data_IF_380692028896
#
_entry.id   IF_380692028896
#
_cell.length_a   1.000
_cell.length_b   1.000
_cell.length_c   1.000
_cell.angle_alpha   90.00
_cell.angle_beta   90.00
_cell.angle_gamma   90.00
#
_symmetry.space_group_name_H-M   'P 1'
#
loop_
_entity.id
_entity.type
_entity.pdbx_description
1 polymer ?
#
# COMPACT_ATOMS: atom_id res chain seq x y z
N UNK A 1 -12.21 9.26 1.26
CA UNK A 1 -13.18 10.12 1.66
C UNK A 1 -12.38 11.40 1.47
N UNK A 2 -13.03 12.43 1.46
CA UNK A 2 -12.73 13.80 0.69
C UNK A 2 -11.53 14.36 1.77
N UNK A 3 -11.13 13.94 2.97
CA UNK A 3 -9.95 14.41 3.74
C UNK A 3 -9.22 13.33 3.98
N UNK A 4 -9.46 12.30 3.72
CA UNK A 4 -7.67 11.41 3.53
C UNK A 4 -7.27 11.37 1.96
N UNK A 5 -8.26 11.82 1.15
CA UNK A 5 -7.62 12.16 -0.26
C UNK A 5 -6.58 13.36 -0.09
N UNK A 6 -6.92 14.62 0.38
CA UNK A 6 -6.06 15.52 1.13
C UNK A 6 -4.76 15.17 2.28
N UNK A 7 -5.02 14.63 2.91
CA UNK A 7 -3.76 13.58 3.58
C UNK A 7 -2.59 13.48 2.72
N UNK A 8 -3.53 12.51 2.10
CA UNK A 8 -2.30 11.67 0.94
C UNK A 8 -2.06 12.58 0.34
N UNK A 9 -2.11 13.23 -0.72
CA UNK A 9 -1.58 14.46 -1.53
C UNK A 9 -0.51 15.54 -0.39
N UNK A 10 -1.17 15.99 0.29
CA UNK A 10 -0.31 16.86 1.26
C UNK A 10 0.95 16.15 1.68
N UNK A 11 0.76 14.90 2.25
CA UNK A 11 1.99 14.03 2.61
C UNK A 11 2.94 13.47 1.64
N UNK A 12 2.71 13.64 0.35
CA UNK A 12 3.04 12.80 -0.54
C UNK A 12 4.30 14.68 -1.06
N UNK A 13 3.37 15.03 -1.49
CA UNK A 13 3.94 16.99 -1.53
C UNK A 13 5.23 16.88 -0.63
N UNK A 14 4.62 16.62 0.41
CA UNK A 14 5.80 17.02 1.59
C UNK A 14 6.90 15.60 1.64
N UNK A 15 6.78 15.03 0.93
CA UNK A 15 7.71 13.66 0.90
C UNK A 15 7.82 12.82 2.30
N UNK A 16 6.46 13.11 3.26
CA UNK A 16 6.35 12.84 4.40
C UNK A 16 5.73 11.23 4.28
N UNK A 17 6.93 10.19 3.33
CA UNK A 17 6.12 8.96 2.65
C UNK A 17 6.51 7.82 3.92
N UNK A 18 6.99 7.55 5.09
CA UNK A 18 6.30 7.07 6.53
C UNK A 18 5.16 7.32 6.53
N UNK A 19 5.04 8.24 7.07
CA UNK A 19 3.71 9.13 7.33
C UNK A 19 1.85 8.85 6.75
N UNK A 20 2.74 8.70 5.39
CA UNK A 20 1.80 8.29 4.02
C UNK A 20 1.69 6.81 4.34
N UNK A 21 3.00 5.75 4.12
CA UNK A 21 2.33 4.38 4.64
C UNK A 21 1.45 4.55 5.64
N UNK A 22 1.73 4.69 6.68
CA UNK A 22 1.37 5.04 8.51
C UNK A 22 -0.42 4.99 7.67
N UNK A 23 -0.65 5.95 7.62
CA UNK A 23 -2.32 6.70 7.14
C UNK A 23 -2.81 5.76 6.26
N UNK A 24 -2.08 4.56 5.18
CA UNK A 24 -2.85 4.18 4.08
C UNK A 24 -2.97 2.71 4.54
N UNK A 25 -2.04 2.07 5.54
CA UNK A 25 -2.10 1.16 6.38
C UNK A 25 -3.65 1.09 7.61
N UNK A 26 -3.61 2.24 7.81
CA UNK A 26 -4.68 2.60 8.51
C UNK A 26 -6.14 2.59 8.10
N UNK A 27 -6.06 3.38 7.04
CA UNK A 27 -7.28 3.49 6.17
C UNK A 27 -7.50 1.67 5.74
N UNK A 28 -6.71 1.52 5.28
CA UNK A 28 -7.17 -0.20 4.52
C UNK A 28 -7.73 -1.22 5.82
N UNK A 29 -7.38 -1.07 7.09
CA UNK A 29 -7.74 -1.76 8.17
C UNK A 29 -9.03 -0.86 8.27
N UNK A 30 -9.36 -0.22 8.42
CA UNK A 30 -10.65 0.87 8.49
C UNK A 30 -11.91 -0.34 8.35
N UNK A 31 -12.99 0.02 9.51
CA UNK A 31 -14.25 -0.62 9.60
C UNK A 31 -14.82 -0.21 8.24
N UNK A 32 -15.77 -1.19 7.40
CA UNK A 32 -16.67 -1.20 6.65
C UNK A 32 -15.77 -0.52 5.05
N UNK A 33 -14.08 -0.58 5.02
CA UNK A 33 -13.76 -0.94 3.65
C UNK A 33 -14.04 -1.75 2.80
N UNK A 34 -14.08 -1.42 1.68
CA UNK A 34 -14.17 -2.71 0.40
C UNK A 34 -13.04 -3.14 0.45
N UNK A 35 -12.48 -4.53 -0.14
CA UNK A 35 -11.57 -5.24 -0.28
C UNK A 35 -10.95 -4.51 -1.73
N UNK A 36 -11.75 -3.96 -2.82
CA UNK A 36 -10.72 -3.34 -3.64
C UNK A 36 -10.26 -2.07 -3.33
N UNK A 37 -11.13 -1.09 -2.13
CA UNK A 37 -10.23 -0.02 -1.21
C UNK A 37 -9.06 -0.78 -0.48
N UNK A 38 -9.32 -1.37 -0.21
CA UNK A 38 -8.04 -2.00 1.05
C UNK A 38 -7.10 -2.87 -0.18
N UNK A 39 -7.30 -3.15 -1.19
CA UNK A 39 -6.15 -3.47 -2.49
C UNK A 39 -5.74 -2.43 -3.13
N UNK A 40 -6.09 -1.64 -3.42
CA UNK A 40 -5.72 -0.19 -3.58
C UNK A 40 -5.04 0.19 -2.85
N UNK A 41 -5.02 0.47 -1.83
CA UNK A 41 -4.36 0.94 -0.55
C UNK A 41 -3.19 0.64 -0.12
N UNK A 42 -3.34 -1.10 -0.23
CA UNK A 42 -2.48 -2.09 0.19
C UNK A 42 -0.59 -2.44 -1.07
N UNK A 43 -1.48 -1.68 -2.53
CA UNK A 43 -0.47 -1.65 -3.43
C UNK A 43 -0.19 -0.06 -3.55
N UNK A 44 -0.59 0.85 -3.09
CA UNK A 44 0.55 2.09 -2.65
C UNK A 44 1.48 2.29 -1.78
N UNK A 45 0.61 1.04 -0.05
CA UNK A 45 1.89 0.84 0.62
C UNK A 45 3.22 0.20 0.08
N UNK A 46 2.25 -0.42 -0.27
CA UNK A 46 4.04 -1.37 -1.03
C UNK A 46 4.55 -0.78 -1.94
N UNK A 47 4.14 -0.04 -2.95
CA UNK A 47 5.25 1.00 -4.09
C UNK A 47 5.49 2.33 -3.25
N UNK A 48 4.96 2.85 -2.21
CA UNK A 48 5.91 3.73 -1.21
C UNK A 48 7.27 2.97 -0.52
N UNK A 49 6.89 1.67 0.20
CA UNK A 49 8.05 1.23 0.78
C UNK A 49 8.86 0.77 -0.01
N UNK A 50 8.84 0.53 -1.46
CA UNK A 50 10.13 -0.24 -2.11
C UNK A 50 10.67 1.13 -2.52
N UNK A 51 9.68 2.20 -3.24
CA UNK A 51 10.69 3.33 -4.30
C UNK A 51 10.98 4.34 -3.35
N UNK A 52 10.50 4.72 -2.15
CA UNK A 52 10.05 5.70 -1.56
C UNK A 52 11.39 5.72 -0.28
N UNK A 53 11.07 4.80 0.21
CA UNK A 53 11.42 4.07 1.65
C UNK A 53 12.69 3.40 1.99
N UNK A 54 13.01 2.47 0.46
CA UNK A 54 13.73 1.52 0.12
C UNK A 54 13.53 0.54 1.33
N UNK A 55 12.21 0.53 1.80
CA UNK A 55 12.12 -1.05 2.55
C UNK A 55 10.96 -1.87 1.84
N UNK A 56 12.29 -3.22 1.21
CA UNK A 56 11.90 -3.80 0.61
C UNK A 56 10.94 -5.36 0.94
N UNK A 57 12.02 -5.63 2.04
CA UNK A 57 11.67 -6.54 3.21
C UNK A 57 9.63 -6.14 3.41
N UNK A 58 9.43 -4.78 3.66
CA UNK A 58 8.32 -4.43 4.14
C UNK A 58 7.03 -4.69 3.13
N UNK A 59 8.12 -3.97 2.09
CA UNK A 59 7.04 -4.51 0.50
C UNK A 59 6.32 -5.46 0.54
N UNK A 60 7.38 -6.80 0.80
CA UNK A 60 6.87 -7.73 0.15
C UNK A 60 5.81 -8.61 1.18
N UNK A 61 6.47 -7.97 2.64
CA UNK A 61 4.79 -8.44 3.46
C UNK A 61 3.91 -8.40 2.78
N UNK A 62 3.24 -6.44 2.93
CA UNK A 62 2.42 -5.68 2.21
C UNK A 62 1.60 -6.67 1.00
N UNK A 63 2.70 -7.52 -0.01
CA UNK A 63 2.50 -7.77 -1.21
C UNK A 63 1.86 -9.15 -1.02
N UNK A 64 2.07 -9.76 0.21
CA UNK A 64 1.62 -11.09 0.57
C UNK A 64 0.54 -10.82 1.00
N UNK A 65 -0.48 -9.83 2.08
CA UNK A 65 -1.36 -9.34 2.23
C UNK A 65 -2.28 -9.17 0.99
N UNK A 66 -1.71 -8.30 0.55
CA UNK A 66 -2.70 -8.20 -1.14
C UNK A 66 -3.01 -9.35 -1.92
N UNK A 67 -2.26 -10.35 -2.19
CA UNK A 67 -2.42 -11.66 -2.47
C UNK A 67 -3.47 -13.05 -2.00
N UNK A 68 -3.55 -12.43 -0.27
CA UNK A 68 -4.70 -13.02 0.72
C UNK A 68 -6.01 -12.84 0.56
N UNK A 69 -6.06 -11.63 -0.17
CA UNK A 69 -6.85 -10.80 -0.18
C UNK A 69 -7.94 -11.10 -2.30
N UNK A 70 -6.31 -10.55 -3.02
CA UNK A 70 -7.15 -11.01 -4.25
C UNK A 70 -5.69 -12.31 -4.79
N UNK A 71 -6.03 -13.56 -4.96
CA UNK A 71 -4.73 -14.03 -5.42
C UNK A 71 -4.85 -14.09 -6.52
N UNK A 72 -5.73 -13.49 -7.29
CA UNK A 72 -5.78 -13.69 -8.79
C UNK A 72 -4.60 -12.24 -9.16
N UNK A 73 -4.20 -11.34 -8.52
CA UNK A 73 -3.92 -10.31 -8.76
C UNK A 73 -2.07 -10.39 -9.48
N UNK A 74 -2.31 -10.08 -10.88
CA UNK A 74 -1.30 -10.36 -11.95
C UNK A 74 0.29 -9.40 -10.91
N UNK A 75 -0.29 -8.50 -10.87
CA UNK A 75 1.02 -7.18 -10.44
C UNK A 75 1.34 -7.51 -9.18
N UNK A 76 0.83 -7.78 -8.20
CA UNK A 76 1.26 -8.60 -6.74
C UNK A 76 2.20 -9.69 -6.93
N UNK A 77 1.52 -10.74 -7.90
CA UNK A 77 2.41 -11.89 -7.94
C UNK A 77 3.91 -11.74 -8.79
N UNK A 78 3.93 -10.94 -10.20
CA UNK A 78 5.06 -10.35 -10.65
C UNK A 78 6.19 -9.70 -9.56
N UNK A 79 5.61 -9.06 -8.90
CA UNK A 79 6.35 -8.34 -7.78
C UNK A 79 7.45 -9.16 -6.85
N UNK A 80 6.38 -10.22 -6.63
CA UNK A 80 7.33 -11.42 -5.25
C UNK A 80 8.51 -12.51 -6.32
N UNK A 81 7.49 -12.76 -7.29
CA UNK A 81 8.61 -13.47 -8.47
C UNK A 81 10.21 -12.80 -9.00
N UNK A 82 10.00 -11.57 -9.12
CA UNK A 82 11.56 -10.58 -9.28
C UNK A 82 12.39 -10.76 -7.88
N UNK A 83 11.54 -10.96 -7.05
CA UNK A 83 12.48 -10.92 -5.83
C UNK A 83 12.49 -12.04 -5.36
N UNK A 84 12.46 -13.39 -5.36
CA UNK A 84 12.74 -14.68 -4.98
C UNK A 84 13.74 -14.96 -5.70
#
# INVERSE_FOLDING_TARGET
GQALAWVEDFLRQRRKFQDLKDVLLAASRAPGVSNDTRIEQLRDVAQISEQKLRDLDGAIEVWRELLQLDRSDEQARDHLIERT
#
